data_IF_376179792032
#
_entry.id   IF_376179792032
#
_cell.length_a   1.000
_cell.length_b   1.000
_cell.length_c   1.000
_cell.angle_alpha   90.00
_cell.angle_beta   90.00
_cell.angle_gamma   90.00
#
_symmetry.space_group_name_H-M   'P 1'
#
loop_
_entity.id
_entity.type
_entity.pdbx_description
1 polymer ?
#
# COMPACT_ATOMS: atom_id res chain seq x y z
N UNK A 1 -2.10 23.01 16.85
CA UNK A 1 -1.16 21.94 15.93
C UNK A 1 -2.74 21.82 15.06
N UNK A 2 -2.27 21.82 13.38
CA UNK A 2 -3.69 20.71 12.69
C UNK A 2 -3.31 19.53 12.25
N UNK A 3 -3.73 18.84 12.32
CA UNK A 3 -3.71 17.50 11.93
C UNK A 3 -4.29 17.32 9.98
N UNK A 4 -3.31 16.94 9.60
CA UNK A 4 -3.10 16.58 7.72
C UNK A 4 -2.86 14.83 7.96
N UNK A 5 -3.95 13.93 6.94
CA UNK A 5 -3.77 12.88 6.49
C UNK A 5 -3.39 12.87 5.36
N UNK A 6 -2.27 12.53 5.15
CA UNK A 6 -1.58 12.02 3.77
C UNK A 6 -2.06 10.89 3.54
N UNK A 7 -3.18 10.89 2.30
CA UNK A 7 -4.22 9.19 2.18
C UNK A 7 -4.09 9.00 0.87
N UNK A 8 -2.76 9.55 0.41
CA UNK A 8 -2.48 9.26 -1.03
C UNK A 8 -2.19 7.77 -1.86
N UNK A 9 -1.81 7.14 -1.10
CA UNK A 9 -1.88 5.49 -0.95
C UNK A 9 -2.70 5.23 -0.21
N UNK A 10 -3.28 5.31 1.41
CA UNK A 10 -4.15 4.98 2.03
C UNK A 10 -5.61 4.74 1.52
N UNK A 11 -5.60 5.96 1.25
CA UNK A 11 -7.12 6.60 0.75
C UNK A 11 -8.10 6.07 -0.61
N UNK A 12 -9.14 6.40 -0.91
CA UNK A 12 -9.82 5.97 -2.07
C UNK A 12 -9.91 4.07 -1.85
N UNK A 13 -10.22 3.59 -0.55
CA UNK A 13 -10.31 2.62 -0.21
C UNK A 13 -9.67 1.54 -0.14
N UNK A 14 -8.06 2.10 -0.54
CA UNK A 14 -7.18 1.15 -0.30
C UNK A 14 -7.06 -0.33 0.69
N UNK A 15 -7.56 0.51 2.00
CA UNK A 15 -6.63 -0.21 3.25
C UNK A 15 -8.33 -0.88 3.63
N UNK A 16 -9.31 -0.97 2.81
CA UNK A 16 -10.65 -1.16 3.26
C UNK A 16 -11.79 -0.03 4.29
N UNK A 17 -10.97 0.82 3.70
CA UNK A 17 -12.15 2.24 4.05
C UNK A 17 -11.58 3.33 3.34
N UNK A 18 -12.41 3.98 2.89
CA UNK A 18 -12.65 5.30 2.18
C UNK A 18 -11.32 6.31 2.58
N UNK A 19 -11.25 6.56 3.65
CA UNK A 19 -9.93 7.05 4.42
C UNK A 19 -9.24 5.74 5.60
N UNK A 20 -8.02 6.34 5.14
CA UNK A 20 -6.95 4.94 5.63
C UNK A 20 -7.31 5.34 7.49
N UNK A 21 -7.34 6.91 7.87
CA UNK A 21 -7.68 7.29 9.05
C UNK A 21 -8.64 6.75 9.50
N UNK A 22 -9.56 6.30 8.90
CA UNK A 22 -11.47 6.16 9.58
C UNK A 22 -10.66 4.66 10.15
N UNK A 23 -9.76 4.01 9.87
CA UNK A 23 -9.61 2.81 10.98
C UNK A 23 -9.23 3.35 12.29
N UNK A 24 -8.81 4.17 12.91
CA UNK A 24 -8.28 5.07 13.61
C UNK A 24 -9.28 5.50 14.85
N UNK A 25 -10.45 6.10 14.06
CA UNK A 25 -11.74 7.46 14.37
C UNK A 25 -11.45 8.56 14.91
N UNK A 26 -9.92 8.73 13.46
CA UNK A 26 -9.39 9.99 13.87
C UNK A 26 -9.75 10.99 12.99
N UNK A 27 -10.45 12.29 12.85
CA UNK A 27 -10.89 13.18 12.56
C UNK A 27 -9.58 14.25 11.97
N UNK A 28 -9.36 13.85 11.11
CA UNK A 28 -8.04 15.16 10.33
C UNK A 28 -8.99 16.39 9.80
N UNK A 29 -7.95 17.52 9.88
CA UNK A 29 -8.32 18.87 9.85
C UNK A 29 -8.23 19.22 8.27
N UNK A 30 -7.42 18.54 7.87
CA UNK A 30 -6.92 18.39 6.17
C UNK A 30 -6.68 17.25 5.52
N UNK A 31 -7.26 16.89 4.46
CA UNK A 31 -7.36 15.16 3.83
C UNK A 31 -6.19 15.81 1.99
N UNK A 32 -5.25 15.25 1.94
CA UNK A 32 -4.61 14.72 1.10
C UNK A 32 -5.16 13.37 0.18
N UNK A 33 -5.58 13.65 -1.40
CA UNK A 33 -5.76 12.51 -1.74
C UNK A 33 -5.33 12.63 -3.30
N UNK A 34 -4.80 11.53 -4.18
CA UNK A 34 -4.42 11.10 -5.41
C UNK A 34 -4.45 10.13 -5.98
N UNK A 35 -3.52 9.19 -6.17
CA UNK A 35 -3.56 7.86 -7.13
C UNK A 35 -4.71 7.15 -7.50
N UNK A 36 -5.46 6.78 -6.52
CA UNK A 36 -6.27 5.58 -6.32
C UNK A 36 -7.94 6.82 -6.79
N UNK A 37 -7.88 8.27 -6.42
CA UNK A 37 -8.95 8.62 -6.62
C UNK A 37 -8.88 8.54 -8.15
N UNK A 38 -7.91 8.67 -9.00
CA UNK A 38 -7.89 9.09 -10.18
C UNK A 38 -7.83 7.09 -11.06
N UNK A 39 -7.24 6.42 -10.04
CA UNK A 39 -6.62 5.13 -10.35
C UNK A 39 -5.77 4.95 -11.22
N UNK A 40 -5.17 5.70 -11.80
CA UNK A 40 -3.97 5.97 -12.93
C UNK A 40 -4.33 6.37 -14.33
N UNK A 41 -5.78 6.26 -14.54
CA UNK A 41 -6.43 6.61 -15.96
C UNK A 41 -6.52 8.42 -16.01
N UNK A 42 -6.48 9.31 -15.00
CA UNK A 42 -5.70 10.77 -15.53
C UNK A 42 -5.22 10.91 -14.25
N UNK A 43 -4.23 12.30 -13.90
CA UNK A 43 -3.27 12.52 -13.14
C UNK A 43 -4.44 13.30 -12.33
N UNK A 44 -5.28 13.08 -11.38
CA UNK A 44 -5.85 13.84 -10.17
C UNK A 44 -5.33 13.70 -9.06
N UNK A 45 -5.27 14.95 -8.08
CA UNK A 45 -5.11 14.93 -6.66
C UNK A 45 -6.27 16.12 -5.87
N UNK A 46 -6.99 15.83 -5.01
CA UNK A 46 -7.74 16.78 -4.05
C UNK A 46 -6.99 16.88 -2.63
N UNK A 47 -7.47 18.05 -2.37
CA UNK A 47 -7.21 18.49 -1.06
C UNK A 47 -8.88 18.74 -0.45
N UNK A 48 -9.09 18.01 0.66
CA UNK A 48 -10.42 18.48 1.26
C UNK A 48 -9.76 19.31 2.96
N UNK A 49 -10.59 20.20 2.86
CA UNK A 49 -10.03 20.69 4.49
C UNK A 49 -11.76 21.19 4.73
N UNK A 50 -11.70 20.60 6.37
CA UNK A 50 -13.14 21.24 7.33
C UNK A 50 -13.24 22.91 7.32
N UNK A 51 -14.28 23.29 7.10
CA UNK A 51 -15.26 24.68 6.72
C UNK A 51 -14.65 25.00 8.31
N UNK A 52 -13.94 24.72 9.44
CA UNK A 52 -13.61 26.00 10.25
C UNK A 52 -11.85 26.21 9.68
N UNK A 53 -11.67 25.67 8.37
CA UNK A 53 -10.19 26.64 8.08
C UNK A 53 -10.49 27.44 6.52
N UNK A 54 -11.69 26.84 6.14
CA UNK A 54 -12.03 27.33 4.81
C UNK A 54 -13.00 28.57 4.93
N UNK A 55 -13.61 28.85 5.96
CA UNK A 55 -14.43 30.12 6.28
C UNK A 55 -13.76 31.28 6.70
N UNK A 56 -12.66 31.52 7.40
CA UNK A 56 -11.99 32.33 7.90
C UNK A 56 -11.01 32.93 6.19
N UNK A 57 -10.82 31.55 5.74
CA UNK A 57 -9.99 31.78 4.68
C UNK A 57 -10.53 32.56 3.58
N UNK A 58 -12.08 32.32 3.36
CA UNK A 58 -12.93 33.28 2.49
C UNK A 58 -13.11 34.38 2.95
N UNK A 59 -13.49 34.85 4.40
CA UNK A 59 -13.75 35.97 4.53
C UNK A 59 -12.23 36.64 4.60
N UNK A 60 -11.17 36.23 4.34
CA UNK A 60 -9.72 36.84 4.11
C UNK A 60 -9.57 37.35 2.67
N UNK A 61 -10.66 37.24 1.50
CA UNK A 61 -10.32 37.41 0.60
C UNK A 61 -9.91 36.01 -0.70
N UNK A 62 -10.02 35.02 0.22
CA UNK A 62 -10.22 33.85 0.03
C UNK A 62 -8.83 33.08 -0.69
N UNK A 63 -8.45 32.00 -1.33
CA UNK A 63 -7.44 31.38 -1.59
C UNK A 63 -6.54 31.74 -2.59
N UNK A 64 -5.59 32.43 -2.14
CA UNK A 64 -4.34 32.58 -3.17
C UNK A 64 -3.39 31.67 -4.01
N UNK A 65 -4.09 30.76 -4.21
CA UNK A 65 -3.31 29.71 -4.50
C UNK A 65 -4.31 28.83 -5.81
N UNK A 66 -3.63 28.22 -6.50
CA UNK A 66 -3.90 27.47 -7.58
C UNK A 66 -2.90 27.16 -9.00
N UNK A 67 -3.06 26.27 -9.34
CA UNK A 67 -2.18 24.97 -10.83
C UNK A 67 -3.57 25.95 -12.08
N UNK A 68 -2.37 25.61 -13.20
CA UNK A 68 -3.18 25.74 -14.73
C UNK A 68 -4.08 24.43 -14.86
N UNK A 69 -4.39 23.02 -14.23
CA UNK A 69 -5.00 22.33 -14.38
C UNK A 69 -5.75 21.83 -13.41
N UNK A 70 -5.97 22.69 -11.92
CA UNK A 70 -6.94 22.65 -10.85
C UNK A 70 -8.14 22.29 -11.49
N UNK A 71 -8.99 21.41 -11.13
CA UNK A 71 -10.40 21.26 -11.32
C UNK A 71 -10.61 20.91 -12.90
N UNK A 72 -9.25 20.55 -13.69
CA UNK A 72 -9.36 19.88 -15.21
C UNK A 72 -10.42 19.00 -15.35
N UNK A 73 -11.39 19.32 -16.08
CA UNK A 73 -12.71 18.51 -16.82
C UNK A 73 -13.06 17.14 -16.71
N UNK A 74 -11.46 16.88 -17.31
CA UNK A 74 -11.29 15.42 -18.28
C UNK A 74 -11.01 14.45 -16.74
N UNK A 75 -9.79 14.90 -16.69
CA UNK A 75 -9.29 14.19 -15.26
C UNK A 75 -10.49 14.22 -13.35
N UNK A 76 -11.57 15.24 -13.56
CA UNK A 76 -12.62 15.00 -12.71
C UNK A 76 -13.89 14.27 -13.70
N UNK A 77 -13.53 13.83 -14.67
CA UNK A 77 -14.75 13.28 -15.66
C UNK A 77 -14.27 11.77 -15.09
N UNK A 78 -12.91 11.31 -15.19
CA UNK A 78 -12.50 10.30 -15.03
C UNK A 78 -12.31 9.59 -13.29
N UNK A 79 -11.94 10.42 -12.91
CA UNK A 79 -12.53 10.61 -11.28
C UNK A 79 -13.81 9.88 -10.80
N UNK A 80 -14.75 10.77 -11.51
CA UNK A 80 -16.06 10.39 -11.04
C UNK A 80 -16.35 8.86 -11.57
N UNK A 81 -16.23 8.51 -12.99
CA UNK A 81 -16.02 7.29 -13.05
C UNK A 81 -15.43 5.91 -12.37
N UNK A 82 -14.00 6.36 -11.92
CA UNK A 82 -13.49 5.65 -10.66
C UNK A 82 -14.34 5.11 -9.51
N UNK A 83 -14.92 6.14 -9.14
CA UNK A 83 -15.69 6.28 -8.03
C UNK A 83 -17.20 5.61 -8.12
N UNK A 84 -17.47 6.03 -9.29
CA UNK A 84 -18.69 5.37 -9.62
C UNK A 84 -18.84 3.81 -9.69
N UNK A 85 -17.26 3.58 -10.36
CA UNK A 85 -17.23 1.69 -10.68
C UNK A 85 -16.74 1.51 -9.04
N UNK A 86 -16.05 1.97 -8.31
CA UNK A 86 -15.30 1.52 -6.93
C UNK A 86 -16.87 1.45 -6.03
N UNK A 87 -17.74 2.01 -6.23
CA UNK A 87 -19.40 1.96 -5.55
C UNK A 87 -20.14 0.87 -5.92
N UNK A 88 -20.10 0.61 -7.33
CA UNK A 88 -20.73 -0.33 -8.08
C UNK A 88 -20.59 -1.46 -8.01
N UNK A 89 -18.93 -1.97 -8.35
CA UNK A 89 -18.12 -3.32 -7.76
C UNK A 89 -17.74 -3.50 -6.00
N UNK A 90 -18.54 -2.88 -5.13
CA UNK A 90 -17.91 -2.49 -3.80
C UNK A 90 -16.38 -2.84 -3.42
N UNK A 91 -15.65 -1.73 -3.96
CA UNK A 91 -14.28 -2.71 -3.96
C UNK A 91 -13.75 -2.13 -2.83
N UNK A 92 -14.27 -1.58 -1.69
CA UNK A 92 -13.92 -1.27 -0.39
C UNK A 92 -14.36 -2.34 0.46
N UNK A 93 -15.10 -2.83 0.19
CA UNK A 93 -15.30 -4.28 0.93
C UNK A 93 -14.33 -5.44 0.04
N UNK A 94 -14.37 -5.14 -0.81
CA UNK A 94 -13.29 -6.06 -1.76
C UNK A 94 -12.26 -6.27 -1.00
N UNK A 95 -11.75 -4.97 -0.75
CA UNK A 95 -10.72 -4.69 -0.51
C UNK A 95 -9.77 -5.03 0.85
N UNK A 96 -11.22 -5.03 1.77
CA UNK A 96 -10.85 -5.28 3.45
C UNK A 96 -11.12 -6.90 3.14
N UNK A 97 -11.97 -7.84 2.45
CA UNK A 97 -12.25 -9.24 2.79
C UNK A 97 -10.87 -9.75 2.10
N UNK A 98 -10.86 -9.43 0.86
CA UNK A 98 -9.70 -9.98 -0.18
C UNK A 98 -7.89 -9.85 1.16
N UNK A 99 -8.43 -8.60 1.43
CA UNK A 99 -6.95 -8.45 2.26
C UNK A 99 -6.83 -8.59 3.56
N UNK A 100 -7.64 -9.10 4.22
CA UNK A 100 -7.48 -10.26 5.30
C UNK A 100 -7.01 -11.68 4.68
N UNK A 101 -7.49 -11.83 3.94
CA UNK A 101 -7.32 -13.21 2.86
C UNK A 101 -5.58 -13.22 3.40
N UNK A 102 -5.30 -12.47 2.39
CA UNK A 102 -3.78 -11.90 1.46
C UNK A 102 -3.28 -11.62 3.04
N UNK A 103 -3.54 -11.51 3.95
CA UNK A 103 -2.67 -11.47 5.65
C UNK A 103 -2.65 -12.44 6.01
N UNK A 104 -3.90 -13.12 6.15
CA UNK A 104 -3.45 -14.52 6.58
C UNK A 104 -2.74 -15.28 5.91
N UNK A 105 -2.41 -15.45 4.50
CA UNK A 105 -1.51 -16.08 3.69
C UNK A 105 -0.05 -15.86 3.79
N UNK A 106 0.32 -14.70 3.95
CA UNK A 106 1.60 -13.73 4.17
C UNK A 106 2.00 -14.36 5.78
N UNK A 107 1.05 -14.24 6.18
CA UNK A 107 1.70 -14.64 7.93
C UNK A 107 1.67 -16.44 7.94
N UNK A 108 0.85 -17.37 6.71
CA UNK A 108 1.23 -18.41 6.35
C UNK A 108 2.76 -18.51 6.12
N UNK A 109 3.10 -17.81 5.28
CA UNK A 109 4.69 -18.10 4.30
C UNK A 109 5.41 -17.66 5.72
N UNK A 110 5.25 -16.68 6.35
CA UNK A 110 6.40 -16.09 7.32
C UNK A 110 6.29 -17.25 8.50
N UNK A 111 5.75 -18.08 8.91
CA UNK A 111 5.54 -19.14 9.33
C UNK A 111 6.66 -20.59 9.20
N UNK A 112 6.98 -20.67 6.99
CA UNK A 112 7.70 -21.43 6.38
C UNK A 112 8.78 -20.53 6.42
N UNK A 113 9.03 -19.28 6.56
CA UNK A 113 10.41 -18.52 6.17
C UNK A 113 10.43 -17.52 7.19
N UNK A 114 11.04 -18.08 8.50
CA UNK A 114 10.58 -17.74 9.92
C UNK A 114 11.93 -15.84 9.46
N UNK A 115 12.78 -16.39 8.17
CA UNK A 115 13.34 -14.64 8.12
C UNK A 115 12.55 -13.56 7.67
N UNK A 116 11.10 -13.76 7.75
CA UNK A 116 10.31 -12.95 7.76
C UNK A 116 9.44 -12.85 8.75
N UNK A 117 10.23 -11.50 9.53
CA UNK A 117 10.15 -11.46 10.99
C UNK A 117 8.32 -10.35 11.33
N UNK A 118 8.26 -9.40 10.18
CA UNK A 118 6.62 -9.15 10.65
C UNK A 118 6.04 -9.03 9.28
N UNK A 119 4.76 -9.39 9.19
CA UNK A 119 3.96 -8.58 8.50
C UNK A 119 1.99 -8.00 8.56
N UNK A 120 2.29 -6.69 7.70
CA UNK A 120 2.09 -5.66 8.71
C UNK A 120 0.78 -4.98 7.58
N UNK A 121 -0.09 -4.37 7.90
CA UNK A 121 -0.80 -3.35 7.22
C UNK A 121 -2.39 -3.78 7.16
N UNK A 122 -3.06 -2.97 6.35
CA UNK A 122 -4.61 -2.81 6.22
C UNK A 122 -5.32 -3.21 4.86
N UNK A 123 -6.39 -3.85 4.43
CA UNK A 123 -7.06 -4.25 3.36
C UNK A 123 -5.90 -4.64 2.42
N UNK A 124 -5.58 -3.96 1.46
CA UNK A 124 -5.00 -4.56 0.05
C UNK A 124 -3.79 -3.85 -0.02
N UNK A 125 -3.19 -3.21 1.25
CA UNK A 125 -1.92 -2.50 1.68
C UNK A 125 -1.12 -3.39 2.54
N UNK A 126 -0.41 -4.69 1.97
CA UNK A 126 0.59 -5.40 2.96
C UNK A 126 1.82 -5.05 2.51
N UNK A 127 2.73 -5.29 4.04
CA UNK A 127 3.93 -5.52 4.29
C UNK A 127 4.79 -6.39 4.80
N UNK A 128 5.59 -6.95 4.47
CA UNK A 128 6.76 -8.22 5.06
C UNK A 128 7.93 -7.54 5.20
N UNK A 129 8.69 -7.97 6.43
CA UNK A 129 9.75 -7.31 6.63
C UNK A 129 10.71 -8.84 6.76
N UNK A 130 12.06 -8.59 6.57
CA UNK A 130 12.71 -10.15 6.17
C UNK A 130 14.14 -9.33 6.59
N UNK A 131 14.95 -10.54 7.91
CA UNK A 131 15.84 -10.16 8.43
C UNK A 131 16.35 -11.25 8.47
N UNK A 132 17.88 -11.37 9.04
CA UNK A 132 18.77 -12.67 9.31
C UNK A 132 18.87 -13.28 9.95
N UNK A 133 18.04 -13.24 11.29
CA UNK A 133 18.04 -13.51 12.39
C UNK A 133 16.66 -12.72 12.63
N UNK A 134 15.45 -14.03 13.07
CA UNK A 134 14.77 -13.47 13.78
C UNK A 134 14.01 -13.75 15.19
N UNK A 135 15.16 -14.23 16.01
CA UNK A 135 15.29 -13.62 16.96
C UNK A 135 15.93 -12.75 17.59
N UNK A 136 16.52 -11.92 17.06
CA UNK A 136 17.55 -11.09 17.31
C UNK A 136 17.36 -9.76 16.58
N UNK A 137 15.86 -9.71 15.59
CA UNK A 137 15.63 -9.32 14.22
C UNK A 137 17.23 -8.86 13.73
N UNK A 138 18.44 -9.34 13.38
CA UNK A 138 19.37 -8.54 12.62
C UNK A 138 18.95 -8.57 11.39
N UNK A 139 19.29 -7.31 10.88
CA UNK A 139 19.40 -6.90 9.42
C UNK A 139 19.87 -8.01 8.39
N UNK A 140 19.39 -8.26 7.03
CA UNK A 140 20.36 -8.85 6.00
C UNK A 140 21.03 -8.02 5.73
N UNK A 141 22.31 -7.91 5.48
CA UNK A 141 23.64 -7.39 5.27
C UNK A 141 23.33 -6.73 3.82
N UNK A 142 23.77 -5.53 3.92
CA UNK A 142 23.30 -4.55 2.69
C UNK A 142 23.70 -5.07 1.75
N UNK A 143 25.06 -5.74 1.41
CA UNK A 143 25.80 -6.58 -0.04
C UNK A 143 24.99 -7.33 -0.35
N UNK A 144 24.07 -8.13 0.52
CA UNK A 144 23.05 -9.42 -0.20
C UNK A 144 21.39 -8.73 -1.11
N UNK A 145 21.76 -7.17 -0.95
CA UNK A 145 20.52 -6.83 -1.45
C UNK A 145 18.89 -7.66 -1.50
N UNK A 146 18.55 -8.38 -0.74
CA UNK A 146 17.99 -9.47 -0.73
C UNK A 146 16.45 -8.82 -1.18
N UNK A 147 15.97 -7.51 -1.02
CA UNK A 147 14.46 -7.22 -1.47
C UNK A 147 14.80 -6.90 -2.83
N UNK A 148 15.84 -6.53 -3.16
CA UNK A 148 15.84 -6.66 -5.05
C UNK A 148 16.00 -7.67 -5.80
N UNK A 149 16.85 -9.06 -4.84
CA UNK A 149 16.85 -10.41 -5.21
C UNK A 149 15.17 -10.85 -5.45
N UNK A 150 14.80 -10.86 -4.34
CA UNK A 150 13.30 -11.32 -4.08
C UNK A 150 12.55 -10.37 -5.19
N UNK A 151 12.13 -9.19 -5.52
CA UNK A 151 11.66 -8.60 -7.06
C UNK A 151 12.23 -9.11 -8.04
N UNK A 152 13.47 -9.62 -8.77
CA UNK A 152 13.95 -9.73 -9.23
C UNK A 152 12.97 -11.53 -9.43
N UNK A 153 13.40 -12.17 -8.54
CA UNK A 153 12.74 -13.35 -8.98
C UNK A 153 11.16 -13.92 -8.40
N UNK A 154 10.86 -12.72 -8.54
CA UNK A 154 9.64 -12.78 -8.57
C UNK A 154 8.82 -12.29 -10.06
N UNK A 155 9.44 -11.11 -10.41
CA UNK A 155 9.56 -10.65 -12.09
C UNK A 155 9.46 -11.69 -12.65
N UNK A 156 10.91 -12.65 -12.70
CA UNK A 156 11.04 -13.71 -13.54
C UNK A 156 9.86 -14.69 -13.18
N UNK A 157 8.92 -14.87 -12.27
CA UNK A 157 7.72 -15.28 -12.27
C UNK A 157 6.33 -14.58 -12.49
N UNK A 158 6.55 -13.61 -13.38
CA UNK A 158 5.49 -12.96 -13.87
C UNK A 158 4.79 -11.94 -13.02
N UNK A 159 5.13 -11.73 -11.72
CA UNK A 159 4.65 -11.32 -10.47
C UNK A 159 5.57 -9.97 -10.31
N UNK A 160 4.96 -8.76 -10.08
CA UNK A 160 5.29 -7.32 -10.03
C UNK A 160 4.96 -7.08 -8.43
N UNK A 161 5.98 -7.60 -7.46
CA UNK A 161 5.69 -6.78 -5.98
C UNK A 161 7.12 -5.19 -5.82
N UNK A 162 6.59 -4.64 -4.99
CA UNK A 162 7.13 -3.89 -4.74
C UNK A 162 7.92 -3.84 -3.57
N UNK A 163 8.85 -3.24 -3.74
CA UNK A 163 10.23 -3.41 -2.53
C UNK A 163 10.77 -1.67 -2.26
N UNK A 164 11.06 -1.27 -1.06
CA UNK A 164 10.66 0.12 -0.55
C UNK A 164 11.97 0.12 -0.01
N UNK A 165 13.39 0.95 0.29
CA UNK A 165 14.28 1.23 1.24
C UNK A 165 13.69 2.38 1.44
N UNK A 166 13.66 2.54 2.76
CA UNK A 166 13.63 3.31 3.41
C UNK A 166 14.58 4.78 3.82
N UNK A 167 14.86 5.62 3.43
CA UNK A 167 15.70 6.60 2.84
C UNK A 167 16.40 6.96 4.66
N UNK A 168 17.14 6.65 5.44
CA UNK A 168 17.27 6.74 6.65
C UNK A 168 16.89 5.80 7.50
N UNK A 169 15.81 4.93 7.35
CA UNK A 169 15.68 3.81 7.85
C UNK A 169 16.98 2.83 7.81
N UNK A 170 16.81 2.31 9.14
CA UNK A 170 17.87 1.37 9.63
C UNK A 170 18.25 0.17 8.34
N UNK A 171 18.84 -0.54 8.50
CA UNK A 171 19.78 -1.56 7.42
C UNK A 171 18.34 -2.69 7.69
N UNK A 172 17.30 -2.61 6.28
CA UNK A 172 16.39 -3.18 6.16
C UNK A 172 15.61 -3.92 4.87
N UNK A 173 15.30 -5.08 5.18
CA UNK A 173 14.85 -5.35 3.76
C UNK A 173 13.17 -6.24 3.90
N UNK A 174 12.50 -5.44 2.80
CA UNK A 174 10.94 -5.93 2.50
C UNK A 174 10.25 -5.41 1.31
N UNK A 175 9.18 -6.31 1.10
CA UNK A 175 8.45 -6.35 0.01
C UNK A 175 6.98 -5.80 0.59
N UNK A 176 6.19 -5.32 -0.15
CA UNK A 176 5.04 -4.73 -0.31
C UNK A 176 3.73 -5.60 -1.49
N UNK A 177 2.95 -6.10 -0.75
CA UNK A 177 1.64 -6.40 -1.97
C UNK A 177 0.79 -5.58 -1.71
N UNK A 178 0.49 -5.07 -2.73
CA UNK A 178 -0.70 -4.28 -2.91
C UNK A 178 -1.54 -4.09 -4.34
N UNK A 179 -1.96 -5.79 -4.48
CA UNK A 179 -2.94 -5.48 -5.70
C UNK A 179 -3.95 -4.76 -6.16
N UNK A 180 -4.80 -4.93 -7.38
CA UNK A 180 -5.69 -3.85 -8.10
C UNK A 180 -7.18 -4.16 -6.55
N UNK A 181 -7.42 -3.00 -6.71
CA UNK A 181 -8.78 -3.90 -5.66
C UNK A 181 -9.85 -4.88 -6.19
N UNK A 182 -9.69 -5.05 -7.40
CA UNK A 182 -10.50 -6.20 -7.76
C UNK A 182 -9.56 -7.43 -8.04
N UNK A 183 -9.11 -7.74 -7.09
CA UNK A 183 -8.27 -9.10 -6.89
C UNK A 183 -9.49 -9.72 -6.57
N UNK A 184 -9.45 -11.15 -6.71
CA UNK A 184 -9.76 -12.30 -6.26
C UNK A 184 -9.29 -13.29 -5.61
N UNK A 185 -10.03 -14.08 -4.99
CA UNK A 185 -9.42 -14.90 -4.27
C UNK A 185 -8.55 -16.16 -4.66
N UNK A 186 -8.54 -16.34 -5.88
CA UNK A 186 -7.69 -17.07 -6.52
C UNK A 186 -6.55 -16.57 -7.18
N UNK A 187 -6.57 -15.29 -7.43
CA UNK A 187 -5.12 -14.59 -7.99
C UNK A 187 -4.18 -14.00 -6.11
N UNK A 188 -5.01 -14.50 -5.42
CA UNK A 188 -4.46 -13.91 -3.98
C UNK A 188 -3.81 -15.15 -3.83
N UNK A 189 -4.41 -16.40 -4.15
CA UNK A 189 -3.81 -17.74 -3.99
C UNK A 189 -2.52 -17.58 -4.77
N UNK A 190 -2.49 -16.96 -6.26
CA UNK A 190 -1.24 -17.23 -7.07
C UNK A 190 -0.04 -16.26 -6.72
N UNK A 191 -0.67 -14.85 -6.36
CA UNK A 191 0.50 -13.76 -5.93
C UNK A 191 1.08 -14.60 -4.63
N UNK A 192 0.28 -15.45 -3.64
CA UNK A 192 1.39 -16.30 -2.43
C UNK A 192 2.19 -16.75 -2.96
N UNK A 193 1.68 -17.74 -3.77
CA UNK A 193 2.30 -19.34 -4.31
C UNK A 193 3.64 -18.49 -5.21
N UNK A 194 3.65 -17.32 -5.87
CA UNK A 194 4.58 -16.59 -6.80
C UNK A 194 5.55 -16.25 -5.35
N UNK A 195 5.49 -15.56 -4.58
CA UNK A 195 6.24 -14.97 -4.05
C UNK A 195 6.82 -16.37 -2.95
N UNK A 196 6.30 -17.41 -2.13
CA UNK A 196 6.35 -18.32 -1.64
C UNK A 196 7.88 -19.14 -1.98
N UNK A 197 7.50 -19.37 -3.65
CA UNK A 197 8.28 -19.75 -4.86
C UNK A 197 10.11 -18.95 -4.76
N UNK A 198 9.80 -17.69 -4.73
CA UNK A 198 10.61 -16.78 -4.25
C UNK A 198 11.36 -16.84 -3.41
N UNK A 199 10.86 -16.97 -2.47
CA UNK A 199 11.34 -17.10 -0.69
C UNK A 199 12.26 -17.86 -0.73
N UNK A 200 11.80 -18.47 -1.19
CA UNK A 200 12.80 -20.20 -0.92
C UNK A 200 13.37 -20.56 -1.75
N UNK A 201 13.75 -20.13 -3.10
CA UNK A 201 15.53 -19.46 -4.26
C UNK A 201 15.83 -18.52 -3.35
N UNK A 202 15.31 -17.31 -2.70
CA UNK A 202 15.79 -16.46 -2.22
C UNK A 202 16.94 -16.64 -0.60
N UNK A 203 16.24 -17.74 0.17
CA UNK A 203 16.45 -18.04 1.12
C UNK A 203 17.77 -19.31 0.85
N UNK A 204 17.57 -20.70 -0.07
CA UNK A 204 19.02 -21.15 -0.68
C UNK A 204 19.98 -20.50 -0.85
N UNK A 205 19.54 -19.26 -1.84
CA UNK A 205 20.82 -18.10 -2.04
C UNK A 205 21.52 -17.30 -1.00
N UNK A 206 20.83 -17.11 -0.16
CA UNK A 206 20.87 -16.19 1.15
C UNK A 206 21.72 -17.27 2.03
N UNK A 207 21.24 -17.99 1.85
CA UNK A 207 21.69 -18.88 3.66
C UNK A 207 20.46 -18.10 4.41
N UNK A 208 19.66 -18.27 4.26
CA UNK A 208 18.28 -18.04 5.58
C UNK A 208 17.43 -18.96 5.76
N UNK A 209 16.94 -19.22 7.09
CA UNK A 209 16.46 -20.35 7.84
C UNK A 209 15.20 -20.56 7.42
N UNK A 210 14.71 -21.96 7.04
CA UNK A 210 13.44 -22.17 7.06
C UNK A 210 12.93 -23.56 7.22
N UNK A 211 11.59 -23.27 8.05
CA UNK A 211 10.87 -24.23 8.39
C UNK A 211 9.70 -25.07 7.56
N UNK A 212 10.58 -26.68 7.72
CA UNK A 212 9.69 -27.63 6.79
C UNK A 212 8.27 -27.66 7.28
#
# INVERSE_FOLDING_TARGET
ILLIHDEVMSGAGRTGKFLGGDHFHCKPDIVALSKGLGSGYAPLGALAASMRLVQPLLASGGFQHGHTYAGNPLACAAGLAVLGEMDRLDLIANAAGMGDLLMAELKGLAKRFPFIADVRGKGLLLGAEMVADPDTLRPIAPAKKATQRLLDLAYERGLIVYGRKVKGGVDGDNFMVAPPMIVTKEQVGEIVAIIGDSLQVLAGELDLPIEG
#
